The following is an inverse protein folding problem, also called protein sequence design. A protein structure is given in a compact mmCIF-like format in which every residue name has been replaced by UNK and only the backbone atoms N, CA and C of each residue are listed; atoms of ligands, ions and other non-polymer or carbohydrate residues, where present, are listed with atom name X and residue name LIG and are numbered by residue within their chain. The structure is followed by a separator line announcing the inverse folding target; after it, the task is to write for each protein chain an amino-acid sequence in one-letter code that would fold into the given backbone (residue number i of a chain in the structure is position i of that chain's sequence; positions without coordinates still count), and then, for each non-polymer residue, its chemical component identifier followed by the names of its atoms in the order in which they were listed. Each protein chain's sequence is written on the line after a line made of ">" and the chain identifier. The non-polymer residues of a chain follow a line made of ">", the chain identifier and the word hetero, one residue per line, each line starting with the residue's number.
data_IF_625341398498
#
_entry.id   IF_625341398498
#
_cell.length_a   1.000
_cell.length_b   1.000
_cell.length_c   1.000
_cell.angle_alpha   90.00
_cell.angle_beta   90.00
_cell.angle_gamma   90.00
#
_symmetry.space_group_name_H-M   'P 1'
#
loop_
_entity.id
_entity.type
_entity.pdbx_description
1 polymer ?
#
# COMPACT_ATOMS: atom_id res chain seq x y z
N UNK A 1 16.44 1.14 8.24
CA UNK A 1 17.47 0.26 9.25
C UNK A 1 16.89 -1.51 9.07
N UNK A 2 16.06 -1.46 9.33
CA UNK A 2 15.30 -3.09 9.69
C UNK A 2 15.02 -3.30 8.32
N UNK A 3 14.33 -2.69 7.41
CA UNK A 3 14.10 -3.21 5.77
C UNK A 3 14.93 -3.33 4.83
N UNK A 4 16.57 -1.59 4.95
CA UNK A 4 17.42 -2.08 4.68
C UNK A 4 18.21 -3.82 4.89
N UNK A 5 18.46 -3.53 6.08
CA UNK A 5 19.17 -5.16 6.75
C UNK A 5 18.40 -5.85 5.87
N UNK A 6 17.04 -6.13 5.84
CA UNK A 6 16.15 -7.61 5.42
C UNK A 6 16.38 -7.32 3.85
N UNK A 7 16.56 -6.87 3.42
CA UNK A 7 16.91 -6.31 1.88
C UNK A 7 18.53 -7.36 1.20
N UNK A 8 19.44 -6.87 2.53
CA UNK A 8 20.60 -7.54 2.15
C UNK A 8 20.84 -8.56 2.93
N UNK A 9 19.98 -9.45 3.64
CA UNK A 9 19.59 -10.75 3.96
C UNK A 9 20.20 -11.18 5.46
N UNK A 10 20.47 -9.61 6.38
CA UNK A 10 20.79 -9.26 8.02
C UNK A 10 19.26 -9.60 8.49
N UNK A 11 18.43 -10.41 8.51
CA UNK A 11 17.19 -10.37 8.99
C UNK A 11 17.63 -9.87 10.82
N UNK A 12 18.71 -11.25 11.17
CA UNK A 12 18.93 -11.67 12.73
C UNK A 12 19.50 -9.88 13.89
N UNK A 13 19.97 -9.54 12.60
CA UNK A 13 20.74 -7.89 13.08
C UNK A 13 19.88 -6.64 13.00
N UNK A 14 18.59 -6.99 11.89
CA UNK A 14 17.15 -6.20 12.03
C UNK A 14 16.46 -6.49 12.56
N UNK A 15 15.95 -7.53 13.35
CA UNK A 15 15.32 -7.55 14.77
C UNK A 15 15.89 -7.31 15.62
N UNK A 16 17.10 -7.52 15.95
CA UNK A 16 17.81 -6.95 16.82
C UNK A 16 17.75 -5.23 17.38
N UNK A 17 17.53 -4.68 16.09
CA UNK A 17 17.21 -2.83 16.38
C UNK A 17 16.15 -2.87 16.81
N UNK A 18 14.92 -3.33 15.56
CA UNK A 18 13.12 -3.26 16.40
C UNK A 18 13.03 -4.10 17.85
N UNK A 19 13.57 -4.65 18.55
CA UNK A 19 13.72 -5.33 19.88
C UNK A 19 14.32 -4.20 20.67
N UNK A 20 15.45 -3.53 20.08
CA UNK A 20 15.63 -2.52 20.63
C UNK A 20 14.71 -1.17 21.06
N UNK A 21 14.27 -0.90 19.73
CA UNK A 21 13.06 0.19 19.88
C UNK A 21 11.86 -0.51 20.62
N UNK A 22 11.54 -1.26 20.67
CA UNK A 22 10.72 -1.97 21.77
C UNK A 22 10.91 -1.91 23.00
N UNK A 23 11.75 -1.57 23.57
CA UNK A 23 12.21 -1.56 25.43
C UNK A 23 11.99 -0.21 25.60
N UNK A 24 11.95 0.86 24.45
CA UNK A 24 11.75 2.25 24.55
C UNK A 24 10.29 2.25 25.18
N UNK A 25 9.93 3.56 26.36
CA UNK A 25 8.35 3.57 26.46
C UNK A 25 7.31 4.67 26.00
N UNK A 26 6.58 3.89 24.99
CA UNK A 26 5.80 4.32 24.18
C UNK A 26 4.93 5.93 25.30
N UNK A 27 4.92 6.87 24.89
CA UNK A 27 4.10 8.08 25.65
C UNK A 27 3.10 8.71 24.93
N UNK A 28 3.38 8.76 23.43
CA UNK A 28 2.48 9.23 22.88
C UNK A 28 1.63 8.61 20.96
N UNK A 29 0.93 9.04 20.80
CA UNK A 29 0.12 8.47 19.61
C UNK A 29 0.96 7.99 18.32
N UNK A 30 1.92 8.66 18.10
CA UNK A 30 3.20 8.43 17.43
C UNK A 30 3.97 7.30 17.53
N UNK A 31 4.08 7.43 18.97
CA UNK A 31 4.74 6.61 19.87
C UNK A 31 4.27 4.75 19.72
N UNK A 32 2.80 4.37 19.99
CA UNK A 32 2.27 3.56 19.36
C UNK A 32 2.37 2.99 18.29
N UNK A 33 2.10 4.28 17.39
CA UNK A 33 1.54 3.98 16.01
C UNK A 33 3.07 3.17 15.46
N UNK A 34 4.37 4.09 15.83
CA UNK A 34 6.15 2.94 15.74
C UNK A 34 5.84 1.73 16.16
N UNK A 35 5.29 1.88 16.93
CA UNK A 35 5.44 -0.02 17.95
C UNK A 35 4.56 -0.82 17.52
N UNK A 36 3.34 -0.19 16.86
CA UNK A 36 2.60 -1.03 15.87
C UNK A 36 2.96 -1.56 14.92
N UNK A 37 3.62 -0.83 14.38
CA UNK A 37 4.25 -0.71 12.91
C UNK A 37 5.84 -2.25 13.18
N UNK A 38 6.47 -1.88 14.13
CA UNK A 38 7.54 -2.54 14.72
C UNK A 38 7.41 -3.92 14.72
N UNK A 39 5.75 -4.18 15.50
CA UNK A 39 5.04 -5.65 16.01
C UNK A 39 4.65 -6.17 14.71
N UNK A 40 3.74 -5.63 13.70
CA UNK A 40 3.99 -5.69 11.97
C UNK A 40 4.77 -6.66 11.34
N UNK A 41 5.94 -5.98 11.59
CA UNK A 41 7.34 -6.37 11.21
C UNK A 41 8.00 -7.76 11.54
N UNK A 42 7.46 -7.47 12.49
CA UNK A 42 7.92 -8.79 13.21
C UNK A 42 6.53 -10.14 13.84
N UNK A 43 6.11 -9.88 12.67
CA UNK A 43 4.81 -10.74 12.65
C UNK A 43 3.94 -10.56 14.18
N UNK A 44 4.17 -9.98 14.96
CA UNK A 44 2.87 -10.61 16.33
C UNK A 44 2.19 -9.07 16.11
N UNK A 45 1.08 -9.40 15.33
CA UNK A 45 -0.51 -9.00 14.61
C UNK A 45 -0.98 -8.17 15.79
N UNK A 46 -1.19 -9.50 17.04
CA UNK A 46 -1.85 -8.79 18.18
C UNK A 46 -1.63 -7.83 18.96
N UNK A 47 -0.60 -7.75 18.87
CA UNK A 47 0.35 -6.35 19.64
C UNK A 47 0.62 -5.37 18.77
N UNK A 48 0.58 -5.55 17.59
CA UNK A 48 0.61 -4.94 16.80
C UNK A 48 -0.49 -4.01 16.59
N UNK A 49 -2.04 -4.16 16.84
CA UNK A 49 -3.32 -4.23 16.98
C UNK A 49 -3.69 -2.90 18.04
N UNK A 50 -3.08 -3.90 19.35
CA UNK A 50 -3.07 -3.73 20.56
C UNK A 50 -2.64 -1.93 20.85
N UNK A 51 -1.74 -2.00 19.88
CA UNK A 51 -0.82 -0.44 19.91
C UNK A 51 -1.18 0.53 18.90
N UNK A 52 -1.57 0.27 18.04
CA UNK A 52 -2.30 0.88 16.75
C UNK A 52 -3.88 1.57 17.24
N UNK A 53 -4.15 0.50 18.04
CA UNK A 53 -5.44 0.94 18.79
C UNK A 53 -5.51 1.65 19.63
N UNK A 54 -4.47 2.21 20.50
CA UNK A 54 -4.06 3.31 21.63
C UNK A 54 -4.21 4.41 20.59
N UNK A 55 -2.87 4.52 19.79
CA UNK A 55 -2.75 5.96 18.37
C UNK A 55 -4.15 6.01 17.90
N UNK A 56 -5.24 5.34 17.40
CA UNK A 56 -6.17 5.46 16.57
C UNK A 56 -7.05 6.40 18.11
N UNK A 57 -6.99 5.56 19.45
CA UNK A 57 -8.01 6.34 20.41
C UNK A 57 -7.50 8.03 20.53
N UNK A 58 -5.77 8.04 20.27
CA UNK A 58 -5.97 9.52 20.87
C UNK A 58 -5.41 10.24 19.59
N UNK A 59 -6.52 9.97 18.13
CA UNK A 59 -7.10 10.37 17.29
C UNK A 59 -5.82 10.89 16.48
N UNK A 60 -4.75 9.95 16.11
CA UNK A 60 -3.64 9.65 14.90
C UNK A 60 -4.34 8.99 14.04
N UNK A 61 -4.99 9.96 13.00
CA UNK A 61 -5.72 9.91 11.98
C UNK A 61 -4.88 8.61 11.21
N UNK A 62 -3.10 8.91 10.90
CA UNK A 62 -2.44 7.66 10.58
C UNK A 62 -2.33 6.36 10.41
N UNK A 63 -2.67 6.07 12.03
CA UNK A 63 -2.26 4.75 12.56
C UNK A 63 -3.98 4.23 12.06
N UNK A 64 -4.88 4.41 11.21
CA UNK A 64 -6.34 3.95 10.62
C UNK A 64 -5.05 2.42 9.17
N UNK A 65 -4.73 3.83 8.51
CA UNK A 65 -3.71 2.96 7.73
C UNK A 65 -2.88 2.11 7.86
N UNK A 66 -2.38 1.88 8.87
CA UNK A 66 -1.49 0.72 9.58
C UNK A 66 -2.39 -0.55 10.67
N UNK A 67 -3.37 0.19 10.68
CA UNK A 67 -4.05 -0.99 11.07
C UNK A 67 -5.20 -1.83 10.19
N UNK A 68 -5.20 -0.89 8.94
CA UNK A 68 -5.79 -1.93 7.53
C UNK A 68 -4.63 -2.19 6.98
N UNK A 69 -3.32 -2.52 7.29
CA UNK A 69 -2.29 -3.34 6.67
C UNK A 69 -1.87 -4.93 7.49
N UNK A 70 -1.96 -4.40 9.02
CA UNK A 70 -2.11 -5.23 10.04
C UNK A 70 -3.12 -6.23 9.28
N UNK A 71 -4.52 -5.84 9.30
CA UNK A 71 -6.15 -6.59 8.88
C UNK A 71 -5.46 -7.42 7.53
N UNK A 72 -4.73 -6.58 6.74
CA UNK A 72 -4.79 -7.37 5.63
C UNK A 72 -3.42 -8.97 5.74
N UNK A 73 -2.47 -8.29 6.49
CA UNK A 73 -1.28 -9.20 6.53
C UNK A 73 -2.14 -10.81 7.44
N UNK A 74 -3.13 -10.40 8.11
CA UNK A 74 -3.96 -11.44 8.88
C UNK A 74 -4.84 -12.32 7.73
N UNK A 75 -5.23 -11.28 6.58
CA UNK A 75 -6.18 -11.98 6.11
C UNK A 75 -7.19 -11.48 6.16
N UNK A 76 -7.54 -10.73 7.09
CA UNK A 76 -8.94 -10.06 7.59
C UNK A 76 -9.36 -9.23 6.61
N UNK A 77 -9.85 -9.10 5.87
CA UNK A 77 -9.84 -8.13 4.40
C UNK A 77 -11.43 -7.35 5.05
N UNK A 78 -12.28 -7.47 5.52
CA UNK A 78 -13.33 -7.04 5.96
C UNK A 78 -12.74 -5.78 7.04
N UNK A 79 -11.65 -6.18 7.86
CA UNK A 79 -11.50 -5.28 8.55
C UNK A 79 -10.24 -3.89 8.15
N UNK A 80 -9.54 -4.81 6.81
CA UNK A 80 -8.65 -3.76 6.33
C UNK A 80 -9.05 -2.96 5.36
N UNK A 81 -10.57 -3.20 5.02
CA UNK A 81 -10.77 -2.29 3.89
C UNK A 81 -11.88 -1.50 4.67
N UNK A 82 -12.32 -1.67 5.89
CA UNK A 82 -12.74 -0.78 7.01
C UNK A 82 -12.06 0.32 7.66
N UNK A 83 -10.56 -0.36 7.72
CA UNK A 83 -9.56 1.11 8.80
C UNK A 83 -8.99 1.73 6.73
N UNK A 84 -8.85 0.93 6.55
CA UNK A 84 -8.22 2.08 4.87
C UNK A 84 -9.04 3.25 4.37
N UNK A 85 -10.43 2.57 4.20
CA UNK A 85 -11.39 3.81 4.35
C UNK A 85 -11.53 4.77 5.15
N UNK A 86 -11.77 4.49 6.33
CA UNK A 86 -11.33 5.39 7.53
C UNK A 86 -10.43 6.70 7.28
N UNK A 87 -8.94 6.22 6.44
CA UNK A 87 -7.72 6.76 6.01
C UNK A 87 -7.87 7.76 5.28
N UNK A 88 -8.57 6.90 4.44
CA UNK A 88 -9.24 7.72 2.96
C UNK A 88 -9.75 8.85 3.03
N UNK A 89 -11.31 8.53 3.74
CA UNK A 89 -12.09 10.08 4.30
C UNK A 89 -11.45 10.64 5.20
N UNK A 90 -10.23 10.64 5.43
CA UNK A 90 -9.67 12.08 5.91
C UNK A 90 -9.06 12.85 5.31
N UNK A 91 -8.82 12.22 3.61
CA UNK A 91 -8.04 13.27 2.83
C UNK A 91 -6.36 13.22 3.26
N UNK A 92 -5.72 12.52 4.63
CA UNK A 92 -4.35 12.68 4.47
C UNK A 92 -3.13 11.54 3.83
N UNK A 93 -4.15 10.96 3.23
CA UNK A 93 -3.52 9.63 2.42
C UNK A 93 -2.64 10.07 1.11
N UNK A 94 -1.53 9.88 1.40
CA UNK A 94 -0.34 10.21 -0.12
C UNK A 94 -0.34 9.14 -0.73
N UNK A 95 0.73 9.21 -2.17
CA UNK A 95 0.24 8.89 -3.11
C UNK A 95 0.90 7.25 -3.18
N UNK A 96 2.31 7.24 -2.23
CA UNK A 96 2.44 5.84 -2.14
C UNK A 96 1.62 5.21 -1.03
N UNK A 97 0.85 5.50 0.01
CA UNK A 97 -0.15 5.19 0.70
C UNK A 97 -1.40 4.68 0.18
N UNK A 98 -1.66 5.62 -1.17
CA UNK A 98 -3.02 5.18 -2.01
C UNK A 98 -2.54 3.58 -2.59
N UNK A 99 -1.38 4.16 -3.10
CA UNK A 99 -0.87 3.14 -3.76
C UNK A 99 -0.67 1.27 -3.34
N UNK A 100 -0.01 1.39 -2.12
CA UNK A 100 -0.17 0.43 -1.51
C UNK A 100 -1.65 0.02 -1.11
N UNK A 101 -2.48 0.68 -0.72
CA UNK A 101 -3.81 -0.12 -0.85
C UNK A 101 -4.30 -0.57 -2.08
N UNK A 102 -4.44 0.48 -3.23
CA UNK A 102 -4.69 -0.71 -4.66
C UNK A 102 -3.94 -1.59 -4.62
N UNK A 103 -2.63 -2.04 -4.07
CA UNK A 103 -2.45 -3.29 -4.24
C UNK A 103 -2.99 -4.25 -3.35
N UNK A 104 -3.26 -4.02 -2.33
CA UNK A 104 -4.10 -4.57 -1.11
C UNK A 104 -4.85 -5.38 -1.52
N UNK A 105 -5.46 -4.41 -1.97
CA UNK A 105 -6.76 -4.89 -3.23
C UNK A 105 -6.85 -5.61 -4.27
N UNK A 106 -5.67 -5.57 -5.32
CA UNK A 106 -5.64 -6.60 -6.42
C UNK A 106 -5.01 -7.41 -5.46
N UNK A 107 -4.32 -7.76 -4.50
CA UNK A 107 -3.60 -9.33 -4.11
C UNK A 107 -4.94 -9.87 -3.27
N UNK A 108 -6.30 -9.17 -3.27
CA UNK A 108 -7.58 -9.93 -2.79
C UNK A 108 -8.34 -10.34 -3.91
N UNK A 109 -8.13 -9.79 -5.37
CA UNK A 109 -8.66 -10.10 -6.28
C UNK A 109 -10.01 -8.99 -6.30
N UNK A 110 -9.73 -7.88 -5.57
CA UNK A 110 -10.71 -6.71 -5.69
C UNK A 110 -10.22 -5.91 -6.46
N UNK A 111 -10.37 -5.99 -7.81
CA UNK A 111 -9.63 -4.98 -8.85
C UNK A 111 -10.61 -3.71 -9.23
N UNK A 112 -11.90 -3.90 -9.42
CA UNK A 112 -12.90 -2.55 -9.35
C UNK A 112 -11.84 -1.23 -7.91
N UNK A 113 -11.85 -2.33 -6.95
CA UNK A 113 -12.07 -1.12 -5.85
C UNK A 113 -10.08 -1.25 -5.96
N UNK A 114 -9.40 -1.62 -6.39
CA UNK A 114 -7.53 -1.24 -6.60
C UNK A 114 -7.72 0.27 -7.70
N UNK A 115 -8.66 -0.08 -8.62
CA UNK A 115 -8.84 0.73 -9.84
C UNK A 115 -8.95 2.19 -8.84
N UNK A 116 -9.75 2.65 -8.16
CA UNK A 116 -10.58 3.77 -7.17
C UNK A 116 -9.44 3.88 -6.69
N UNK A 117 -8.71 2.92 -6.00
CA UNK A 117 -7.01 4.07 -5.41
C UNK A 117 -6.35 3.96 -6.05
N UNK A 118 -6.01 3.67 -7.32
CA UNK A 118 -5.24 4.40 -8.27
C UNK A 118 -5.26 5.18 -8.69
N UNK A 119 -6.48 5.68 -9.36
CA UNK A 119 -7.56 7.06 -9.52
C UNK A 119 -7.01 8.05 -8.55
N UNK A 120 -7.75 7.59 -7.21
CA UNK A 120 -7.61 8.84 -5.94
C UNK A 120 -6.36 9.33 -5.85
N UNK A 121 -5.49 8.26 -5.94
CA UNK A 121 -3.94 8.65 -6.01
C UNK A 121 -3.49 9.41 -7.09
N UNK A 122 -3.68 9.28 -8.08
CA UNK A 122 -3.48 9.93 -9.32
C UNK A 122 -3.89 11.52 -9.53
N UNK A 123 -5.01 11.57 -8.57
CA UNK A 123 -5.78 12.54 -8.12
C UNK A 123 -5.34 13.95 -7.45
N UNK A 124 -4.05 13.37 -6.92
CA UNK A 124 -3.58 13.94 -5.92
C UNK A 124 -2.07 14.89 -6.55
N UNK A 125 -2.07 16.50 -5.83
CA UNK A 125 -1.02 17.64 -6.51
C UNK A 125 -0.35 16.87 -6.76
N UNK A 126 0.57 16.60 -5.58
CA UNK A 126 1.94 15.62 -5.93
C UNK A 126 2.05 13.95 -6.17
N UNK A 127 2.30 13.48 -7.26
CA UNK A 127 2.43 12.41 -7.22
C UNK A 127 3.63 11.63 -7.72
N UNK A 128 4.28 11.71 -7.07
CA UNK A 128 6.29 11.20 -7.87
C UNK A 128 6.06 10.21 -8.20
N UNK A 129 5.12 9.13 -7.93
CA UNK A 129 5.46 7.56 -8.16
C UNK A 129 3.98 7.37 -9.38
N UNK A 130 3.94 8.60 -9.85
CA UNK A 130 3.08 8.65 -11.24
C UNK A 130 2.95 7.01 -12.08
N UNK A 131 4.26 7.00 -12.78
CA UNK A 131 4.67 5.89 -13.59
C UNK A 131 4.31 4.51 -12.81
N UNK A 132 4.52 4.32 -11.27
CA UNK A 132 4.13 2.65 -10.85
C UNK A 132 2.48 3.01 -11.20
N UNK A 133 1.65 3.78 -10.24
CA UNK A 133 0.90 3.82 -10.35
C UNK A 133 -0.13 3.49 -11.15
N UNK A 134 0.06 4.18 -12.71
CA UNK A 134 -0.59 4.21 -13.93
C UNK A 134 -0.30 2.49 -13.98
N UNK A 135 1.30 2.13 -13.96
CA UNK A 135 1.32 0.20 -14.77
C UNK A 135 0.00 -0.24 -13.89
N UNK A 136 0.35 -0.15 -12.53
CA UNK A 136 -0.38 -0.76 -11.92
C UNK A 136 -2.03 -0.98 -11.96
N UNK A 137 -2.39 0.67 -12.22
CA UNK A 137 -3.86 0.96 -12.53
C UNK A 137 -4.50 -0.42 -14.31
N UNK A 138 -3.21 -0.06 -14.92
CA UNK A 138 -3.58 -1.27 -16.18
C UNK A 138 -3.65 -2.42 -15.76
N UNK A 139 -2.81 -2.85 -15.00
CA UNK A 139 -2.78 -4.24 -14.70
C UNK A 139 -3.90 -4.47 -13.55
N UNK A 140 -4.72 -3.88 -13.18
CA UNK A 140 -5.71 -3.62 -12.37
C UNK A 140 -6.70 -3.82 -13.47
N UNK A 141 -7.17 -3.16 -14.60
CA UNK A 141 -7.93 -3.06 -16.04
C UNK A 141 -7.70 -4.10 -16.56
N UNK A 142 -6.98 -4.92 -16.58
CA UNK A 142 -6.17 -6.13 -16.93
C UNK A 142 -7.13 -7.46 -16.61
N UNK A 143 -6.80 -7.47 -14.69
CA UNK A 143 -7.13 -8.43 -13.95
C UNK A 143 -8.83 -8.50 -14.15
N UNK A 144 -9.23 -7.07 -14.33
CA UNK A 144 -10.74 -7.16 -14.27
C UNK A 144 -11.45 -7.93 -15.57
N UNK A 145 -10.90 -7.86 -16.45
CA UNK A 145 -11.26 -8.10 -18.07
C UNK A 145 -11.54 -6.96 -18.52
N UNK A 146 -11.21 -5.82 -18.35
CA UNK A 146 -11.66 -4.54 -19.21
C UNK A 146 -10.22 -4.52 -20.03
N UNK A 147 -9.97 -5.00 -20.96
CA UNK A 147 -8.91 -4.96 -21.86
C UNK A 147 -9.06 -3.89 -22.69
N UNK A 148 -10.46 -3.24 -23.26
CA UNK A 148 -10.18 -2.29 -23.79
C UNK A 148 -9.86 -0.80 -23.08
N UNK A 149 -10.15 -0.48 -21.82
CA UNK A 149 -9.56 0.39 -20.98
C UNK A 149 -8.59 0.24 -20.76
N UNK A 150 -7.41 -1.38 -20.45
CA UNK A 150 -6.63 -1.58 -20.62
C UNK A 150 -5.77 -0.81 -21.42
N UNK A 151 -6.29 -1.57 -22.74
CA UNK A 151 -5.24 -0.71 -24.22
C UNK A 151 -5.26 0.75 -23.99
N UNK A 152 -6.30 1.19 -24.00
CA UNK A 152 -6.58 2.66 -24.01
C UNK A 152 -4.91 3.50 -22.84
N UNK A 153 -5.71 3.00 -21.75
CA UNK A 153 -4.70 3.51 -20.50
C UNK A 153 -3.01 3.24 -20.96
N UNK A 154 -2.73 2.20 -21.86
CA UNK A 154 -1.15 1.54 -22.26
C UNK A 154 -1.14 2.86 -23.29
N UNK A 155 -1.96 3.12 -24.34
CA UNK A 155 -1.52 3.47 -25.38
C UNK A 155 -0.80 5.70 -24.67
N UNK A 156 -1.80 5.53 -24.17
CA UNK A 156 -1.63 6.89 -22.99
C UNK A 156 -0.45 6.92 -22.07
N UNK A 157 -0.38 5.95 -21.94
CA UNK A 157 1.23 5.36 -20.95
C UNK A 157 2.49 5.74 -21.84
N UNK A 158 1.99 5.05 -23.00
CA UNK A 158 3.17 4.76 -23.94
C UNK A 158 4.04 6.10 -24.26
N UNK A 159 2.95 7.15 -24.67
CA UNK A 159 3.35 8.62 -24.86
C UNK A 159 3.98 9.41 -23.90
N UNK A 160 4.05 8.91 -22.41
CA UNK A 160 4.41 9.67 -21.27
C UNK A 160 5.46 8.99 -21.12
N UNK A 161 5.84 7.66 -21.28
CA UNK A 161 6.54 7.14 -20.93
C UNK A 161 7.46 6.02 -22.37
N UNK A 162 7.69 6.73 -23.49
CA UNK A 162 8.18 5.84 -24.79
C UNK A 162 9.36 4.95 -24.35
N UNK A 163 10.10 5.34 -23.42
CA UNK A 163 11.38 4.15 -22.93
C UNK A 163 10.97 3.28 -22.68
N UNK A 164 9.73 2.96 -22.45
CA UNK A 164 9.49 2.02 -21.43
C UNK A 164 9.12 0.43 -22.27
N UNK A 165 10.25 -0.02 -22.81
CA UNK A 165 10.45 -1.65 -23.86
C UNK A 165 9.04 -2.72 -23.14
N UNK A 166 8.78 -2.61 -21.69
CA UNK A 166 7.96 -3.54 -20.95
C UNK A 166 6.25 -3.44 -21.75
N UNK A 167 6.61 -1.90 -21.42
CA UNK A 167 4.84 -1.39 -21.76
C UNK A 167 4.67 -1.97 -23.61
N UNK A 168 5.56 -1.35 -24.53
CA UNK A 168 5.72 -1.97 -25.64
C UNK A 168 5.38 -3.14 -25.63
N UNK A 169 5.71 -4.40 -25.20
CA UNK A 169 5.34 -5.59 -25.44
C UNK A 169 3.69 -5.87 -24.76
N UNK A 170 3.46 -5.30 -23.68
CA UNK A 170 2.29 -5.54 -23.01
C UNK A 170 0.91 -5.08 -23.38
N UNK A 171 1.37 -3.80 -24.88
CA UNK A 171 0.63 -3.02 -25.82
C UNK A 171 0.24 -4.05 -26.88
N UNK A 172 1.26 -4.55 -27.35
CA UNK A 172 1.07 -5.75 -28.16
C UNK A 172 0.04 -6.90 -27.90
N UNK A 173 0.24 -7.81 -26.66
CA UNK A 173 -1.06 -8.03 -26.34
C UNK A 173 -2.24 -7.70 -25.92
N UNK A 174 -2.24 -6.94 -25.43
CA UNK A 174 -3.62 -6.07 -25.24
C UNK A 174 -3.92 -5.73 -26.67
N UNK A 175 -3.31 -5.95 -28.07
CA UNK A 175 -3.81 -5.31 -29.46
C UNK A 175 -4.75 -6.85 -29.96
N UNK A 176 -4.51 -7.88 -29.02
CA UNK A 176 -4.61 -9.44 -29.66
C UNK A 176 -6.11 -9.36 -28.40
N UNK A 177 -6.20 -9.05 -27.71
CA UNK A 177 -7.84 -8.71 -26.93
C UNK A 177 -9.28 -8.32 -26.94
#
# INVERSE_FOLDING_TARGET
>A
VYETLSKYGMNDQGKEYLDKALKLKAKTADDYMQRGRIYTMLGDYDSAIKSLKKAVDEKLVKANYYMGEVYQKQGDNDSSQKYFKKYLDSGEADSYELMNMGQAQMDNGNYDTAIIYFQNALELESVPNKQQITKAMIIAYEYSGDFATAKSKMEEYMKDYPDDEDAAREYQFLETR
#
